data_IF_961460426863
#
_entry.id   IF_961460426863
#
_cell.length_a   1.000
_cell.length_b   1.000
_cell.length_c   1.000
_cell.angle_alpha   90.00
_cell.angle_beta   90.00
_cell.angle_gamma   90.00
#
_symmetry.space_group_name_H-M   'P 1'
#
loop_
_entity.id
_entity.type
_entity.pdbx_description
1 polymer ?
#
# COMPACT_ATOMS: atom_id res chain seq x y z
N UNK A 1 -15.19 -5.65 -18.56
CA UNK A 1 -15.53 -5.30 -17.43
C UNK A 1 -14.04 -6.70 -17.07
N UNK A 2 -13.02 -6.29 -16.08
CA UNK A 2 -12.15 -6.96 -15.51
C UNK A 2 -10.88 -6.39 -15.09
N UNK A 3 -10.66 -6.22 -13.69
CA UNK A 3 -9.96 -5.33 -12.92
C UNK A 3 -8.73 -6.34 -12.64
N UNK A 4 -8.40 -6.64 -14.02
CA UNK A 4 -6.97 -7.51 -13.75
C UNK A 4 -5.49 -6.55 -13.86
N UNK A 5 -5.55 -5.42 -12.80
CA UNK A 5 -4.72 -5.05 -12.40
C UNK A 5 -3.88 -5.48 -11.28
N UNK A 6 -2.65 -5.07 -11.28
CA UNK A 6 -2.05 -5.37 -9.97
C UNK A 6 -2.72 -5.40 -8.65
N UNK A 7 -3.31 -6.12 -7.80
CA UNK A 7 -4.45 -6.11 -7.13
C UNK A 7 -3.47 -5.54 -5.69
N UNK A 8 -3.39 -4.28 -5.43
CA UNK A 8 -2.73 -4.39 -3.21
C UNK A 8 -3.86 -4.13 -2.62
N UNK A 9 -3.21 -4.76 -1.62
CA UNK A 9 -4.25 -4.30 -0.06
C UNK A 9 -3.16 -3.81 0.34
N UNK A 10 -4.14 -2.55 1.57
CA UNK A 10 -3.30 -1.56 2.15
C UNK A 10 -4.34 -1.81 3.62
N UNK A 11 -3.19 -1.61 4.45
CA UNK A 11 -4.07 -1.70 5.62
C UNK A 11 -3.37 -0.86 6.84
N UNK A 12 -4.12 0.09 7.52
CA UNK A 12 -4.01 1.34 8.37
C UNK A 12 -3.59 0.75 10.01
N UNK A 13 -2.56 0.37 9.91
CA UNK A 13 -1.95 0.07 11.34
C UNK A 13 -2.02 1.11 12.49
N UNK A 14 -1.29 0.65 14.09
CA UNK A 14 -1.20 1.89 14.82
C UNK A 14 -0.62 2.69 14.74
N UNK A 15 0.89 2.19 13.99
CA UNK A 15 2.14 3.16 13.89
C UNK A 15 2.38 3.05 12.54
N UNK A 16 2.12 1.87 11.50
CA UNK A 16 2.63 2.21 10.38
C UNK A 16 1.46 1.54 9.60
N UNK A 17 1.67 1.87 8.34
CA UNK A 17 0.93 1.18 7.39
C UNK A 17 1.33 0.30 6.02
N UNK A 18 0.98 -0.94 5.92
CA UNK A 18 1.25 -2.17 5.38
C UNK A 18 0.40 -2.49 3.94
N UNK A 19 1.70 -2.42 3.31
CA UNK A 19 1.07 -2.97 1.85
C UNK A 19 1.41 -4.03 1.48
N UNK A 20 0.75 -4.95 1.16
CA UNK A 20 0.89 -6.22 0.14
C UNK A 20 0.25 -6.97 -1.17
N UNK A 21 0.60 -7.63 -1.90
CA UNK A 21 0.05 -8.02 -3.00
C UNK A 21 -1.25 -9.20 -2.24
N UNK A 22 -2.23 -9.04 -2.94
CA UNK A 22 -3.69 -9.64 -2.77
C UNK A 22 -3.62 -10.91 -3.02
N UNK A 23 -2.75 -10.82 -4.25
CA UNK A 23 -2.52 -12.47 -4.49
C UNK A 23 -1.76 -13.24 -4.14
N UNK A 24 -0.64 -12.92 -3.50
CA UNK A 24 0.43 -14.03 -2.24
C UNK A 24 0.11 -13.29 -1.13
N UNK A 25 -0.64 -13.93 -0.08
CA UNK A 25 -0.90 -13.71 0.99
C UNK A 25 0.28 -14.03 2.19
N UNK A 26 1.23 -14.87 1.82
CA UNK A 26 2.26 -15.36 2.29
C UNK A 26 3.38 -14.62 2.24
N UNK A 27 3.11 -13.87 1.10
CA UNK A 27 4.35 -12.74 0.43
C UNK A 27 4.87 -11.93 1.44
N UNK A 28 6.15 -11.39 1.02
CA UNK A 28 6.52 -10.20 1.60
C UNK A 28 5.51 -8.93 1.64
N UNK A 29 5.15 -8.37 2.57
CA UNK A 29 4.78 -6.97 2.51
C UNK A 29 5.79 -5.42 3.34
N UNK A 30 5.21 -4.39 2.47
CA UNK A 30 6.05 -3.29 2.51
C UNK A 30 5.43 -2.69 3.61
N UNK A 31 6.22 -2.13 4.77
CA UNK A 31 5.40 -1.57 5.97
C UNK A 31 6.52 -0.08 5.80
N UNK A 32 5.45 0.99 6.40
CA UNK A 32 5.68 2.25 5.70
C UNK A 32 4.87 2.98 7.02
N UNK A 33 6.22 3.86 7.85
CA UNK A 33 5.61 5.06 9.10
C UNK A 33 4.17 5.48 8.40
N UNK A 34 3.41 6.26 9.20
CA UNK A 34 2.29 6.94 8.60
C UNK A 34 2.76 8.09 7.91
N UNK A 35 3.54 8.87 8.53
CA UNK A 35 4.11 10.23 8.14
C UNK A 35 4.97 10.01 6.73
N UNK A 36 5.38 9.22 6.60
CA UNK A 36 6.30 8.53 5.42
C UNK A 36 5.14 8.08 4.05
N UNK A 37 4.39 7.16 4.58
CA UNK A 37 3.17 6.95 3.96
C UNK A 37 2.17 8.29 2.96
N UNK A 38 2.03 9.22 4.09
CA UNK A 38 1.26 10.30 3.64
C UNK A 38 2.07 11.12 2.65
N UNK A 39 3.62 11.50 2.85
CA UNK A 39 4.34 12.30 2.00
C UNK A 39 4.50 11.17 0.83
N UNK A 40 4.47 10.33 0.49
CA UNK A 40 4.46 9.48 -0.81
C UNK A 40 3.25 9.39 -1.20
N UNK A 41 2.16 9.24 -0.82
CA UNK A 41 0.76 9.25 -1.52
C UNK A 41 0.36 10.96 -1.92
N UNK A 42 0.50 11.94 -1.42
CA UNK A 42 0.99 13.35 -1.76
C UNK A 42 1.85 13.51 -3.16
N UNK A 43 3.02 13.07 -2.80
CA UNK A 43 4.05 12.68 -4.06
C UNK A 43 3.41 12.39 -5.56
N UNK A 44 2.49 11.07 -5.28
CA UNK A 44 1.70 10.49 -6.11
C UNK A 44 0.42 11.42 -6.72
N UNK A 45 0.05 12.49 -6.15
CA UNK A 45 -1.18 13.29 -6.39
C UNK A 45 -0.89 14.50 -6.98
N UNK A 46 0.50 14.75 -6.79
CA UNK A 46 1.04 15.88 -8.16
C UNK A 46 1.04 15.72 -9.36
N UNK A 47 0.33 17.12 -9.90
CA UNK A 47 0.54 16.57 -11.15
C UNK A 47 1.80 16.52 -12.42
#
# INVERSE_FOLDING_TARGET
MGNGGNCVEVADGVHTIHVRDSKDPDGPELRSGREQWQVFVAALKSP
#
